data_IF_249490419674
#
_entry.id   IF_249490419674
#
_cell.length_a   1.000
_cell.length_b   1.000
_cell.length_c   1.000
_cell.angle_alpha   90.00
_cell.angle_beta   90.00
_cell.angle_gamma   90.00
#
_symmetry.space_group_name_H-M   'P 1'
#
loop_
_entity.id
_entity.type
_entity.pdbx_description
1 polymer ?
#
# COMPACT_ATOMS: atom_id res chain seq x y z
N UNK A 1 -84.13 31.05 11.93
CA UNK A 1 -83.61 31.84 10.92
C UNK A 1 -82.03 32.33 11.35
N UNK A 2 -81.05 31.88 11.51
CA UNK A 2 -80.08 32.35 11.74
C UNK A 2 -78.90 31.79 10.99
N UNK A 3 -78.23 32.57 10.42
CA UNK A 3 -77.08 32.26 9.36
C UNK A 3 -75.98 32.58 10.09
N UNK A 4 -75.08 31.74 10.16
CA UNK A 4 -73.60 31.69 10.76
C UNK A 4 -72.79 31.50 9.47
N UNK A 5 -71.90 32.63 9.26
CA UNK A 5 -70.99 32.51 8.16
C UNK A 5 -69.38 32.39 8.83
N UNK A 6 -69.59 30.89 8.24
CA UNK A 6 -67.63 30.80 8.40
C UNK A 6 -67.04 31.17 7.26
N UNK A 7 -65.86 31.87 7.80
CA UNK A 7 -64.66 32.62 6.71
C UNK A 7 -63.80 31.67 5.54
N UNK A 8 -63.57 31.86 4.53
CA UNK A 8 -62.81 31.19 3.59
C UNK A 8 -61.46 30.80 4.44
N UNK A 9 -60.69 29.35 4.10
CA UNK A 9 -59.61 29.19 4.24
C UNK A 9 -58.91 29.41 3.24
N UNK A 10 -58.23 30.41 3.47
CA UNK A 10 -56.67 31.21 2.09
C UNK A 10 -56.10 29.63 1.61
N UNK A 11 -55.49 29.50 0.98
CA UNK A 11 -54.76 28.38 0.64
C UNK A 11 -52.80 28.46 1.03
N UNK A 12 -52.00 27.53 1.62
CA UNK A 12 -50.82 27.83 2.32
C UNK A 12 -50.06 29.00 1.57
N UNK A 13 -49.56 29.98 1.54
CA UNK A 13 -48.48 30.34 0.93
C UNK A 13 -46.95 29.70 0.85
N UNK A 14 -46.94 28.84 -0.31
CA UNK A 14 -45.26 28.50 0.43
C UNK A 14 -44.35 29.25 -0.12
N UNK A 15 -43.69 29.46 1.01
CA UNK A 15 -42.51 30.41 0.89
C UNK A 15 -41.37 29.86 -0.34
N UNK A 16 -40.86 31.18 -0.89
CA UNK A 16 -39.90 30.52 -1.33
C UNK A 16 -38.78 30.64 -0.84
N UNK A 17 -37.87 29.50 -0.78
CA UNK A 17 -36.31 29.84 -0.44
C UNK A 17 -35.66 29.41 -1.39
N UNK A 18 -34.87 30.28 -1.84
CA UNK A 18 -33.17 30.39 -2.69
C UNK A 18 -32.41 29.38 -2.24
N UNK A 19 -32.30 28.14 -2.60
CA UNK A 19 -30.90 27.43 -2.66
C UNK A 19 -31.62 26.64 -3.98
N UNK A 20 -29.96 26.10 -4.72
CA UNK A 20 -29.99 25.51 -5.85
C UNK A 20 -30.30 24.19 -6.06
N UNK A 21 -31.44 24.14 -5.58
CA UNK A 21 -32.03 22.44 -5.19
C UNK A 21 -32.66 22.82 -6.20
N UNK A 22 -32.06 21.64 -7.37
CA UNK A 22 -33.04 21.25 -8.58
C UNK A 22 -33.89 20.65 -8.18
N UNK A 23 -35.30 21.15 -8.40
CA UNK A 23 -36.90 21.11 -7.64
C UNK A 23 -37.03 19.64 -8.17
N UNK A 24 -37.98 18.88 -7.25
CA UNK A 24 -37.95 17.55 -7.86
C UNK A 24 -38.79 17.42 -9.03
N UNK A 25 -39.46 18.89 -9.15
CA UNK A 25 -40.39 18.60 -10.41
C UNK A 25 -39.62 19.22 -11.52
N UNK A 26 -38.54 19.60 -11.64
CA UNK A 26 -37.59 20.24 -12.29
C UNK A 26 -36.73 19.07 -12.96
N UNK A 27 -36.37 18.10 -11.92
CA UNK A 27 -35.71 16.84 -12.07
C UNK A 27 -36.70 16.09 -13.14
N UNK A 28 -37.85 15.88 -12.37
CA UNK A 28 -39.06 14.69 -13.47
C UNK A 28 -39.56 15.95 -14.77
N UNK A 29 -39.51 16.73 -15.10
CA UNK A 29 -40.22 17.39 -16.36
C UNK A 29 -38.88 16.82 -17.19
N UNK A 30 -37.32 17.20 -16.85
CA UNK A 30 -36.24 17.50 -17.42
C UNK A 30 -36.00 15.63 -17.88
N UNK A 31 -36.14 14.68 -17.17
CA UNK A 31 -36.07 13.41 -17.06
C UNK A 31 -37.43 12.71 -18.49
N UNK A 32 -38.77 13.66 -18.22
CA UNK A 32 -39.14 13.24 -19.78
C UNK A 32 -39.22 13.90 -20.82
N UNK A 33 -38.88 14.68 -20.61
CA UNK A 33 -38.46 15.28 -22.11
C UNK A 33 -36.71 14.25 -22.39
N UNK A 34 -35.72 14.13 -21.91
CA UNK A 34 -34.70 13.52 -22.44
C UNK A 34 -35.40 12.11 -22.90
N UNK A 35 -36.22 11.28 -22.29
CA UNK A 35 -37.28 10.08 -22.11
C UNK A 35 -37.32 9.87 -23.88
N UNK A 36 -37.47 10.98 -24.33
CA UNK A 36 -37.82 10.82 -25.87
C UNK A 36 -36.61 11.13 -27.01
N UNK A 37 -35.95 11.50 -26.29
CA UNK A 37 -34.84 11.81 -26.87
C UNK A 37 -33.70 10.24 -26.67
N UNK A 38 -33.93 9.30 -25.98
CA UNK A 38 -33.20 8.19 -25.76
C UNK A 38 -33.91 7.15 -26.41
N UNK A 39 -35.11 7.08 -27.06
CA UNK A 39 -35.73 5.79 -27.68
C UNK A 39 -36.09 4.72 -26.63
N UNK A 40 -37.30 4.26 -27.57
CA UNK A 40 -38.32 3.42 -26.91
C UNK A 40 -37.29 2.03 -26.01
N UNK A 41 -36.27 1.83 -26.72
CA UNK A 41 -35.72 0.65 -26.95
C UNK A 41 -34.40 0.32 -25.39
N UNK A 42 -34.29 1.82 -24.80
CA UNK A 42 -33.50 2.12 -24.31
C UNK A 42 -33.31 1.34 -22.70
N UNK A 43 -34.83 1.06 -22.14
CA UNK A 43 -34.86 0.35 -20.85
C UNK A 43 -34.67 -1.28 -21.16
N UNK A 44 -34.62 -1.72 -22.33
CA UNK A 44 -34.59 -3.14 -22.89
C UNK A 44 -33.24 -3.61 -23.19
N UNK A 45 -31.91 -2.31 -23.55
CA UNK A 45 -30.86 -2.10 -23.77
C UNK A 45 -30.20 -2.27 -22.45
N UNK A 46 -30.28 -1.64 -21.67
CA UNK A 46 -29.81 -1.06 -19.99
C UNK A 46 -30.59 -2.37 -19.20
N UNK A 47 -31.51 -2.89 -19.41
CA UNK A 47 -31.52 -4.16 -19.22
C UNK A 47 -30.66 -5.52 -19.62
N UNK A 48 -30.99 -5.60 -20.80
CA UNK A 48 -29.51 -6.26 -21.42
C UNK A 48 -27.95 -6.74 -20.83
N UNK A 49 -27.53 -4.83 -20.68
CA UNK A 49 -26.35 -4.69 -20.20
C UNK A 49 -26.03 -5.01 -18.81
N UNK A 50 -27.35 -4.83 -17.98
CA UNK A 50 -27.08 -4.92 -16.64
C UNK A 50 -27.06 -6.64 -16.51
N UNK A 51 -27.65 -7.49 -17.11
CA UNK A 51 -28.06 -9.24 -17.05
C UNK A 51 -26.95 -9.55 -17.71
N UNK A 52 -26.50 -9.22 -18.54
CA UNK A 52 -25.04 -9.13 -19.27
C UNK A 52 -23.68 -9.61 -18.45
N UNK A 53 -23.50 -8.63 -17.21
CA UNK A 53 -22.75 -8.05 -16.49
C UNK A 53 -22.83 -8.45 -15.11
N UNK A 54 -24.23 -9.00 -14.57
CA UNK A 54 -24.56 -9.74 -14.04
C UNK A 54 -24.16 -11.76 -14.15
N UNK A 55 -24.58 -11.78 -14.93
CA UNK A 55 -24.01 -13.16 -15.58
C UNK A 55 -22.76 -13.17 -15.88
N UNK A 56 -21.70 -12.52 -16.30
CA UNK A 56 -20.01 -12.39 -16.26
C UNK A 56 -19.88 -12.62 -15.22
N UNK A 57 -20.12 -11.55 -13.95
CA UNK A 57 -19.58 -11.61 -12.78
C UNK A 57 -19.82 -13.41 -12.13
N UNK A 58 -21.24 -13.44 -11.75
CA UNK A 58 -21.82 -14.99 -11.36
C UNK A 58 -20.63 -15.85 -11.97
N UNK A 59 -20.35 -15.97 -13.54
CA UNK A 59 -19.96 -16.70 -14.26
C UNK A 59 -18.25 -17.08 -13.62
N UNK A 60 -17.54 -15.88 -13.28
CA UNK A 60 -16.63 -15.50 -12.59
C UNK A 60 -16.36 -16.45 -11.02
N UNK A 61 -17.57 -16.03 -10.59
CA UNK A 61 -17.44 -16.46 -8.99
C UNK A 61 -17.77 -17.58 -8.98
N UNK A 62 -18.87 -18.38 -9.72
CA UNK A 62 -19.31 -19.76 -9.53
C UNK A 62 -18.69 -21.00 -10.25
N UNK A 63 -17.89 -21.96 -9.56
CA UNK A 63 -17.48 -23.28 -9.78
C UNK A 63 -18.31 -24.06 -9.98
N UNK A 64 -18.51 -24.63 -11.48
CA UNK A 64 -19.30 -25.35 -11.93
C UNK A 64 -18.49 -26.93 -11.68
N UNK A 65 -19.30 -28.13 -11.41
CA UNK A 65 -18.75 -29.46 -11.34
C UNK A 65 -18.75 -29.88 -12.78
N UNK A 66 -18.12 -29.94 -13.19
CA UNK A 66 -17.70 -30.23 -14.57
C UNK A 66 -17.30 -29.74 -16.28
N UNK A 67 -17.09 -28.45 -16.11
CA UNK A 67 -16.51 -27.46 -16.94
C UNK A 67 -15.39 -27.80 -16.23
N UNK A 68 -14.51 -27.16 -17.70
CA UNK A 68 -13.09 -26.99 -17.08
C UNK A 68 -12.75 -25.62 -16.68
N UNK A 69 -12.50 -25.74 -15.09
CA UNK A 69 -11.82 -24.10 -14.54
C UNK A 69 -10.84 -23.60 -15.66
N UNK A 70 -11.90 -21.69 -16.22
CA UNK A 70 -10.72 -20.70 -16.54
C UNK A 70 -9.69 -20.47 -16.67
N UNK A 71 -8.39 -20.88 -16.68
CA UNK A 71 -7.41 -20.47 -16.25
C UNK A 71 -7.48 -19.28 -15.47
N UNK A 72 -7.12 -18.37 -13.88
CA UNK A 72 -7.12 -17.89 -13.47
C UNK A 72 -5.91 -17.70 -13.09
N UNK A 73 -4.59 -16.98 -13.42
CA UNK A 73 -3.57 -16.82 -13.15
C UNK A 73 -3.21 -16.82 -11.54
N UNK A 74 -4.68 -15.64 -10.76
CA UNK A 74 -4.36 -15.67 -9.35
C UNK A 74 -4.55 -16.54 -8.61
N UNK A 75 -6.10 -17.49 -9.11
CA UNK A 75 -6.49 -18.53 -8.69
C UNK A 75 -5.28 -20.03 -8.43
N UNK A 76 -4.26 -20.12 -9.63
CA UNK A 76 -3.24 -20.84 -10.14
C UNK A 76 -2.00 -20.48 -8.75
N UNK A 77 -1.66 -19.26 -8.79
CA UNK A 77 -0.54 -18.72 -8.06
C UNK A 77 -0.87 -18.97 -6.69
N UNK A 78 -2.24 -18.39 -5.78
CA UNK A 78 -3.16 -18.79 -4.65
C UNK A 78 -2.84 -20.16 -4.35
N UNK A 79 -3.39 -21.08 -5.09
CA UNK A 79 -3.64 -22.26 -4.87
C UNK A 79 -1.62 -22.83 -4.61
N UNK A 80 -0.48 -22.75 -5.44
CA UNK A 80 0.76 -22.94 -5.48
C UNK A 80 1.19 -22.14 -4.07
N UNK A 81 0.96 -21.22 -3.69
CA UNK A 81 1.86 -20.26 -2.80
C UNK A 81 1.01 -21.05 -1.86
N UNK A 82 -0.39 -21.29 -1.34
CA UNK A 82 -0.90 -21.72 -0.33
C UNK A 82 -1.47 -23.49 -0.11
N UNK A 83 -0.81 -23.94 -1.40
CA UNK A 83 -0.89 -25.35 -0.93
C UNK A 83 -0.12 -25.52 0.29
N UNK A 84 -0.63 -26.61 1.20
CA UNK A 84 -0.02 -27.34 2.11
C UNK A 84 1.19 -27.97 2.19
N UNK A 85 1.75 -28.22 0.88
CA UNK A 85 3.38 -28.91 0.32
C UNK A 85 3.99 -27.90 0.20
N UNK A 86 3.98 -27.18 -0.96
CA UNK A 86 4.23 -25.96 -1.61
C UNK A 86 4.27 -24.48 -0.99
N UNK A 87 3.47 -24.49 -0.27
CA UNK A 87 3.76 -23.19 0.86
C UNK A 87 4.81 -23.31 1.53
N UNK A 88 5.03 -24.27 2.33
CA UNK A 88 6.30 -23.89 3.36
C UNK A 88 8.04 -23.85 2.23
N UNK A 89 8.27 -24.92 1.26
CA UNK A 89 9.35 -24.30 0.28
C UNK A 89 9.19 -23.08 0.03
N UNK A 90 7.68 -22.64 -0.38
CA UNK A 90 8.23 -21.45 -1.11
C UNK A 90 8.44 -20.03 0.00
N UNK A 91 7.77 -20.40 1.00
CA UNK A 91 7.65 -19.50 2.51
C UNK A 91 9.74 -19.59 2.87
N UNK A 92 10.08 -20.45 2.57
CA UNK A 92 11.71 -20.75 3.31
C UNK A 92 11.97 -20.37 2.26
N UNK A 93 12.15 -20.45 0.88
CA UNK A 93 13.06 -19.85 -0.09
C UNK A 93 12.54 -18.42 -0.13
N UNK A 94 11.73 -17.46 -0.11
CA UNK A 94 11.37 -16.34 -0.30
C UNK A 94 12.25 -15.73 1.21
N UNK A 95 11.96 -16.11 2.09
CA UNK A 95 12.50 -16.04 3.45
C UNK A 95 14.32 -15.71 3.43
N UNK A 96 14.75 -17.06 2.90
CA UNK A 96 16.10 -17.07 2.72
C UNK A 96 16.64 -16.26 1.90
N UNK A 97 16.18 -16.16 0.92
CA UNK A 97 16.29 -14.79 -0.22
C UNK A 97 15.83 -13.16 0.48
N UNK A 98 15.33 -12.83 1.09
CA UNK A 98 15.30 -11.93 1.93
C UNK A 98 16.02 -11.73 2.72
N UNK A 99 16.59 -12.87 3.81
CA UNK A 99 17.94 -13.18 4.88
C UNK A 99 18.90 -12.50 3.59
N UNK A 100 19.37 -13.34 2.76
CA UNK A 100 20.54 -13.16 1.88
C UNK A 100 21.13 -11.88 1.50
N UNK A 101 19.81 -11.00 0.66
CA UNK A 101 19.89 -9.64 0.24
C UNK A 101 20.36 -8.86 1.40
N UNK A 102 19.37 -8.61 2.86
CA UNK A 102 19.69 -8.20 3.97
C UNK A 102 21.58 -8.16 4.57
N UNK A 103 22.14 -10.03 4.34
CA UNK A 103 23.17 -10.34 5.01
C UNK A 103 24.42 -9.41 4.24
N UNK A 104 24.03 -9.90 2.81
CA UNK A 104 25.07 -9.87 1.56
C UNK A 104 25.07 -7.99 1.19
N UNK A 105 23.99 -7.52 1.27
CA UNK A 105 23.53 -5.76 1.54
C UNK A 105 24.02 -5.64 2.53
N UNK A 106 24.28 -5.72 3.78
CA UNK A 106 25.22 -5.36 4.91
C UNK A 106 26.63 -5.22 4.87
N UNK A 107 26.80 -5.76 4.02
CA UNK A 107 28.37 -6.15 3.42
C UNK A 107 29.24 -4.97 2.77
N UNK A 108 28.31 -4.42 2.32
CA UNK A 108 28.92 -3.18 0.94
C UNK A 108 28.61 -1.93 2.66
N UNK A 109 28.07 -1.68 3.13
CA UNK A 109 27.71 -0.07 4.02
C UNK A 109 28.96 -0.72 4.83
N UNK A 110 29.09 -1.98 5.88
CA UNK A 110 29.93 -2.52 6.38
C UNK A 110 31.98 -2.23 6.04
N UNK A 111 31.85 -2.46 4.71
CA UNK A 111 33.54 -1.88 3.80
C UNK A 111 33.96 -0.21 3.85
N UNK A 112 32.18 0.05 4.02
CA UNK A 112 32.59 1.64 3.55
C UNK A 112 32.85 2.19 5.33
N UNK A 113 32.08 1.73 6.01
CA UNK A 113 32.47 2.13 7.22
C UNK A 113 33.75 1.86 8.07
N UNK A 114 34.21 0.63 7.79
CA UNK A 114 35.78 0.28 7.73
C UNK A 114 36.65 0.86 7.34
N UNK A 115 37.00 1.21 5.88
CA UNK A 115 37.80 2.10 5.65
C UNK A 115 37.58 3.49 5.85
N UNK A 116 36.66 4.23 6.54
CA UNK A 116 36.15 5.49 7.01
C UNK A 116 36.59 4.77 8.35
N UNK A 117 36.56 4.84 9.32
CA UNK A 117 37.19 4.30 10.61
C UNK A 117 38.28 4.17 10.75
N UNK A 118 39.06 2.96 9.77
CA UNK A 118 40.02 2.38 10.29
C UNK A 118 41.00 3.10 8.99
N UNK A 119 40.94 3.22 7.80
CA UNK A 119 41.61 3.52 6.74
C UNK A 119 41.89 5.12 6.72
N UNK A 120 40.84 5.58 7.49
CA UNK A 120 41.02 7.72 7.70
C UNK A 120 41.05 7.57 9.18
N UNK A 121 40.08 7.62 9.74
CA UNK A 121 40.14 8.32 11.19
C UNK A 121 41.09 7.52 11.63
N UNK A 122 41.75 6.42 12.01
CA UNK A 122 42.80 5.80 12.35
C UNK A 122 44.14 6.60 12.66
N UNK A 123 44.41 6.61 11.20
CA UNK A 123 45.69 7.20 10.69
C UNK A 123 45.70 8.39 11.53
N UNK A 124 44.40 9.49 11.51
CA UNK A 124 44.90 10.76 11.57
C UNK A 124 44.58 10.73 13.09
N UNK A 125 43.90 10.17 13.95
CA UNK A 125 43.89 10.05 15.46
C UNK A 125 46.17 9.90 15.89
N UNK A 126 46.01 8.98 14.90
CA UNK A 126 47.45 8.57 15.57
C UNK A 126 48.69 9.70 14.59
N UNK A 127 48.50 10.35 13.96
CA UNK A 127 49.25 11.73 13.76
C UNK A 127 48.51 12.68 14.79
N UNK A 128 47.52 13.04 14.76
CA UNK A 128 46.96 13.98 15.81
C UNK A 128 48.11 13.86 17.31
N UNK A 129 48.13 12.35 17.55
CA UNK A 129 48.94 11.80 19.46
C UNK A 129 50.05 12.55 19.05
N UNK A 130 50.65 12.05 17.57
CA UNK A 130 51.70 12.80 17.32
C UNK A 130 52.57 13.72 17.80
N UNK A 131 51.67 14.52 16.84
CA UNK A 131 51.82 16.10 16.87
C UNK A 131 51.52 16.62 17.73
N UNK A 132 50.77 16.00 19.27
CA UNK A 132 50.62 16.57 20.39
C UNK A 132 51.31 16.40 21.53
N UNK A 133 52.49 15.25 20.74
CA UNK A 133 53.82 14.68 21.83
C UNK A 133 52.94 13.53 22.83
N UNK A 134 52.25 12.77 22.30
CA UNK A 134 51.55 12.18 23.62
C UNK A 134 52.46 10.97 23.99
N UNK A 135 52.26 10.51 25.07
CA UNK A 135 53.07 9.57 25.86
C UNK A 135 52.73 8.49 25.24
N UNK A 136 53.76 7.36 24.42
CA UNK A 136 53.36 5.76 24.25
C UNK A 136 52.28 5.23 24.74
N UNK A 137 53.01 5.13 26.30
CA UNK A 137 52.12 4.35 27.33
C UNK A 137 50.82 5.09 27.31
N UNK A 138 50.03 6.35 26.81
CA UNK A 138 48.79 6.92 26.74
C UNK A 138 48.01 6.24 25.71
N UNK A 139 48.85 6.66 24.36
CA UNK A 139 48.54 6.33 22.89
C UNK A 139 48.23 4.81 22.83
N UNK A 140 49.08 4.29 23.15
CA UNK A 140 48.85 3.09 23.48
C UNK A 140 47.77 2.00 24.06
N UNK A 141 47.39 2.57 24.92
CA UNK A 141 46.02 2.27 26.05
C UNK A 141 44.69 2.91 25.30
N UNK A 142 44.86 4.28 24.66
CA UNK A 142 43.61 4.82 24.21
C UNK A 142 43.38 4.42 22.85
N UNK A 143 44.38 4.53 22.16
CA UNK A 143 44.17 3.80 20.56
C UNK A 143 44.24 2.39 20.46
N UNK A 144 45.48 1.86 20.98
CA UNK A 144 45.24 0.02 20.83
C UNK A 144 44.71 -0.26 21.27
N UNK A 145 44.54 -0.21 22.76
CA UNK A 145 43.93 -0.59 23.69
C UNK A 145 42.33 -0.10 23.27
N UNK A 146 41.41 0.52 23.89
CA UNK A 146 40.11 1.26 23.92
C UNK A 146 39.49 1.40 22.27
N UNK A 147 40.24 2.34 21.54
CA UNK A 147 39.78 2.23 20.09
C UNK A 147 39.05 0.88 19.23
N UNK A 148 41.00 0.17 19.33
CA UNK A 148 41.07 -0.71 18.50
C UNK A 148 40.19 -1.74 19.44
N UNK A 149 40.03 -1.99 20.42
CA UNK A 149 38.99 -3.09 20.94
C UNK A 149 37.86 -2.77 20.64
N UNK A 150 37.05 -1.65 20.72
CA UNK A 150 35.65 -1.46 20.88
C UNK A 150 35.28 -1.59 18.56
N UNK A 151 36.39 -0.72 17.99
CA UNK A 151 36.37 -0.94 16.52
C UNK A 151 36.22 -1.97 16.03
N UNK A 152 36.38 -3.57 16.87
CA UNK A 152 36.46 -4.34 16.35
C UNK A 152 34.92 -5.18 17.17
N UNK A 153 34.61 -4.61 18.34
CA UNK A 153 33.65 -5.21 18.47
C UNK A 153 32.17 -4.92 17.42
N UNK A 154 32.22 -3.33 16.82
CA UNK A 154 31.38 -2.50 16.07
C UNK A 154 31.30 -3.09 14.69
N UNK A 155 32.81 -3.53 14.77
CA UNK A 155 32.68 -4.81 12.82
C UNK A 155 32.61 -6.05 13.54
N UNK A 156 32.54 -6.61 14.50
CA UNK A 156 31.93 -8.13 15.02
C UNK A 156 30.27 -7.80 14.59
N UNK A 157 29.85 -6.72 15.05
CA UNK A 157 28.36 -6.46 14.71
C UNK A 157 28.26 -6.54 13.39
N UNK A 158 28.89 -6.12 12.69
CA UNK A 158 28.86 -5.20 11.10
C UNK A 158 29.77 -7.03 10.80
N UNK A 159 28.60 -7.95 9.93
CA UNK A 159 29.13 -9.64 9.61
C UNK A 159 30.80 -8.92 9.39
N UNK A 160 31.68 -9.56 9.60
CA UNK A 160 33.24 -9.41 9.40
C UNK A 160 33.60 -10.77 8.48
N UNK A 161 34.13 -10.00 7.21
CA UNK A 161 34.46 -10.88 6.54
C UNK A 161 35.32 -12.27 6.24
N UNK A 162 34.57 -13.23 6.01
CA UNK A 162 35.32 -13.88 5.78
C UNK A 162 34.73 -14.43 3.71
#
# INVERSE_FOLDING_TARGET
MTTTSIPMNAPPQTRHGSESETSPEEVLALARTLRWEIGGDFHQTLMETIYTDAARIADRAVTRPGEKPRFDLDRTIDGLVTSRRWGIPIMILMFTAVFWITITGANIPSQMLSNLLIGTIYPALQQAAAAIGMPWWLSGFLIDGMYLATAWVVSVMLPPMA
#
